data_IF_646991382945
#
_entry.id   IF_646991382945
#
_cell.length_a   1.000
_cell.length_b   1.000
_cell.length_c   1.000
_cell.angle_alpha   90.00
_cell.angle_beta   90.00
_cell.angle_gamma   90.00
#
_symmetry.space_group_name_H-M   'P 1'
#
loop_
_entity.id
_entity.type
_entity.pdbx_description
1 polymer ?
#
# COMPACT_ATOMS: atom_id res chain seq x y z
N UNK A 1 -6.39 36.89 -1.67
CA UNK A 1 -4.98 35.93 -1.58
C UNK A 1 -3.86 36.39 -2.38
N UNK A 2 -2.70 36.89 -2.35
CA UNK A 2 -1.50 37.70 -3.06
C UNK A 2 -1.05 36.71 -4.41
N UNK A 3 -1.17 37.19 -5.42
CA UNK A 3 -0.40 36.42 -6.67
C UNK A 3 0.91 35.42 -5.90
N UNK A 4 1.76 35.84 -5.58
CA UNK A 4 3.25 35.31 -5.30
C UNK A 4 2.90 34.57 -4.06
N UNK A 5 1.72 34.71 -2.99
CA UNK A 5 1.55 33.64 -1.95
C UNK A 5 0.61 32.13 -2.99
N UNK A 6 0.60 32.41 -3.86
CA UNK A 6 -0.76 31.77 -4.98
C UNK A 6 0.77 30.71 -4.99
N UNK A 7 1.65 31.27 -5.85
CA UNK A 7 2.93 30.77 -6.67
C UNK A 7 3.70 29.85 -5.40
N UNK A 8 4.01 30.57 -4.30
CA UNK A 8 4.61 29.92 -3.45
C UNK A 8 3.81 28.42 -2.59
N UNK A 9 2.62 28.56 -2.69
CA UNK A 9 1.70 26.97 -2.60
C UNK A 9 2.21 26.41 -3.57
N UNK A 10 1.83 27.21 -4.68
CA UNK A 10 1.74 26.07 -5.79
C UNK A 10 2.88 24.96 -6.19
N UNK A 11 3.96 25.69 -5.80
CA UNK A 11 5.44 25.46 -5.76
C UNK A 11 5.84 24.14 -4.62
N UNK A 12 5.20 24.63 -3.43
CA UNK A 12 5.02 23.57 -2.53
C UNK A 12 4.60 22.45 -2.71
N UNK A 13 3.02 22.25 -3.04
CA UNK A 13 2.53 21.39 -3.44
C UNK A 13 3.13 20.31 -4.64
N UNK A 14 3.94 21.33 -5.83
CA UNK A 14 4.62 20.33 -7.05
C UNK A 14 5.77 20.08 -6.07
N UNK A 15 6.96 20.43 -5.55
CA UNK A 15 7.71 19.83 -4.60
C UNK A 15 7.37 18.43 -3.95
N UNK A 16 6.08 18.49 -3.40
CA UNK A 16 6.02 17.57 -2.10
C UNK A 16 5.42 16.63 -3.25
N UNK A 17 4.63 16.83 -4.18
CA UNK A 17 4.16 15.71 -5.23
C UNK A 17 5.67 14.87 -6.05
N UNK A 18 6.68 15.49 -6.40
CA UNK A 18 7.55 15.12 -6.49
C UNK A 18 8.26 14.33 -5.58
N UNK A 19 8.18 14.63 -4.64
CA UNK A 19 8.88 13.76 -3.18
C UNK A 19 8.09 12.51 -3.50
N UNK A 20 7.11 12.87 -2.81
CA UNK A 20 5.89 11.24 -2.37
C UNK A 20 5.77 10.53 -3.54
N UNK A 21 6.19 10.62 -5.37
CA UNK A 21 6.28 10.05 -6.20
C UNK A 21 7.57 9.58 -6.59
N UNK A 22 8.57 10.13 -6.30
CA UNK A 22 9.62 9.12 -5.84
C UNK A 22 9.70 8.19 -5.42
N UNK A 23 9.32 8.26 -3.68
CA UNK A 23 9.28 7.42 -2.82
C UNK A 23 8.23 6.44 -2.86
N UNK A 24 6.92 6.71 -3.24
CA UNK A 24 6.13 5.64 -3.79
C UNK A 24 6.29 4.97 -5.04
N UNK A 25 7.27 5.39 -6.32
CA UNK A 25 8.06 4.80 -7.37
C UNK A 25 8.71 3.60 -7.11
N UNK A 26 9.67 3.96 -6.60
CA UNK A 26 10.94 3.09 -5.60
C UNK A 26 9.76 1.91 -4.98
N UNK A 27 8.86 2.09 -4.09
CA UNK A 27 8.13 0.95 -3.29
C UNK A 27 7.34 0.28 -3.97
N UNK A 28 7.05 0.81 -5.18
CA UNK A 28 5.90 0.12 -6.13
C UNK A 28 7.13 -0.64 -6.94
N UNK A 29 8.29 -0.01 -7.39
CA UNK A 29 9.03 -0.75 -8.20
C UNK A 29 9.81 -2.29 -7.37
N UNK A 30 9.90 -1.89 -6.36
CA UNK A 30 10.41 -3.23 -5.08
C UNK A 30 9.20 -4.00 -4.86
N UNK A 31 8.42 -3.18 -5.31
CA UNK A 31 6.60 -4.28 -4.85
C UNK A 31 6.45 -5.28 -5.84
N UNK A 32 6.84 -4.74 -7.20
CA UNK A 32 6.49 -5.36 -8.20
C UNK A 32 7.52 -6.14 -8.80
N UNK A 33 8.55 -6.26 -8.66
CA UNK A 33 10.26 -7.26 -8.85
C UNK A 33 9.89 -8.27 -7.97
N UNK A 34 9.56 -7.45 -6.34
CA UNK A 34 8.87 -9.04 -5.94
C UNK A 34 7.63 -9.99 -6.43
N UNK A 35 6.75 -9.52 -6.55
CA UNK A 35 5.62 -10.20 -6.95
C UNK A 35 5.90 -10.56 -8.18
N UNK A 36 6.57 -10.63 -9.13
CA UNK A 36 6.97 -10.90 -10.58
C UNK A 36 7.98 -12.55 -9.81
N UNK A 37 9.17 -12.42 -9.34
CA UNK A 37 9.61 -13.03 -8.66
C UNK A 37 8.80 -14.44 -8.08
N UNK A 38 8.01 -14.15 -7.34
CA UNK A 38 6.98 -15.27 -6.16
C UNK A 38 6.40 -16.12 -7.08
N UNK A 39 5.34 -15.15 -8.47
CA UNK A 39 4.75 -15.54 -9.28
C UNK A 39 5.63 -17.03 -10.33
N UNK A 40 6.64 -16.42 -10.50
CA UNK A 40 7.70 -17.40 -11.14
C UNK A 40 7.56 -18.68 -10.86
N UNK A 41 7.72 -18.05 -9.25
CA UNK A 41 8.37 -19.49 -8.28
C UNK A 41 6.79 -20.35 -7.80
N UNK A 42 5.84 -19.63 -8.18
CA UNK A 42 4.69 -20.42 -7.99
C UNK A 42 4.23 -21.35 -9.19
N UNK A 43 4.41 -20.41 -10.21
CA UNK A 43 4.67 -21.19 -11.60
C UNK A 43 4.82 -22.76 -11.66
N UNK A 44 6.33 -22.57 -11.34
CA UNK A 44 6.88 -23.73 -11.06
C UNK A 44 6.06 -25.01 -9.98
N UNK A 45 6.17 -24.47 -8.83
CA UNK A 45 5.96 -25.22 -7.29
C UNK A 45 4.02 -25.05 -7.02
N UNK A 46 3.45 -24.35 -8.23
CA UNK A 46 2.07 -24.36 -7.95
C UNK A 46 1.32 -26.12 -7.25
N UNK A 47 1.85 -26.66 -7.42
CA UNK A 47 0.77 -27.93 -7.10
C UNK A 47 1.38 -28.47 -5.59
N UNK A 48 2.25 -27.95 -5.17
CA UNK A 48 2.77 -28.05 -3.95
C UNK A 48 2.00 -26.73 -2.80
N UNK A 49 2.08 -25.46 -3.49
CA UNK A 49 1.51 -24.16 -2.89
C UNK A 49 0.04 -24.16 -2.70
N UNK A 50 -0.90 -24.81 -3.95
CA UNK A 50 -1.79 -24.05 -3.52
C UNK A 50 -2.97 -24.72 -2.79
N UNK A 51 -2.51 -26.40 -2.08
CA UNK A 51 -3.10 -26.59 -1.02
C UNK A 51 -3.53 -25.91 0.58
N UNK A 52 -1.96 -25.14 -0.21
CA UNK A 52 -1.65 -24.34 1.50
C UNK A 52 -2.47 -22.77 1.42
N UNK A 53 -3.21 -22.23 0.26
CA UNK A 53 -3.87 -21.00 -0.05
C UNK A 53 -4.82 -20.94 1.65
N UNK A 54 -5.91 -21.50 1.95
CA UNK A 54 -6.32 -21.10 2.85
C UNK A 54 -5.50 -21.22 4.45
N UNK A 55 -4.14 -21.66 4.31
CA UNK A 55 -3.52 -21.30 5.71
C UNK A 55 -3.27 -20.25 5.14
N UNK A 56 -2.30 -19.73 4.33
CA UNK A 56 -2.18 -18.21 3.88
C UNK A 56 -2.96 -17.41 4.39
N UNK A 57 -4.40 -17.52 3.84
CA UNK A 57 -5.34 -16.16 4.34
C UNK A 57 -5.76 -16.54 5.96
N UNK A 58 -5.30 -17.22 6.43
CA UNK A 58 -5.35 -17.04 8.22
C UNK A 58 -4.12 -16.46 8.74
N UNK A 59 -3.05 -16.98 8.57
CA UNK A 59 -1.52 -16.30 8.19
C UNK A 59 -2.09 -14.37 8.04
N UNK A 60 -2.37 -14.25 7.42
CA UNK A 60 -2.48 -13.03 6.45
C UNK A 60 -3.65 -12.26 7.30
N UNK A 61 -4.69 -12.74 7.64
CA UNK A 61 -5.86 -12.32 8.93
C UNK A 61 -5.11 -12.13 9.85
N UNK A 62 -4.57 -12.99 10.71
CA UNK A 62 -3.28 -12.62 12.21
C UNK A 62 -2.78 -12.00 11.90
N UNK A 63 -2.10 -11.39 10.93
CA UNK A 63 -0.75 -10.63 10.73
C UNK A 63 -1.34 -9.21 10.72
N UNK A 64 -2.86 -8.64 9.94
CA UNK A 64 -3.39 -7.52 10.31
C UNK A 64 -4.29 -7.58 11.74
N UNK A 65 -4.96 -8.91 12.29
CA UNK A 65 -5.38 -8.34 14.04
C UNK A 65 -4.26 -7.90 14.77
N UNK A 66 -3.25 -8.44 14.58
CA UNK A 66 -1.74 -8.75 15.79
C UNK A 66 -1.04 -7.41 15.39
N UNK A 67 -1.19 -6.87 14.01
CA UNK A 67 -0.18 -5.21 14.46
C UNK A 67 -1.11 -4.09 13.76
N UNK A 68 -2.17 -4.60 13.25
CA UNK A 68 -2.50 -3.16 12.64
C UNK A 68 -4.58 -3.20 12.37
N UNK A 69 -5.46 -3.44 12.83
CA UNK A 69 -6.92 -4.08 13.04
C UNK A 69 -7.50 -3.12 12.01
N UNK A 70 -6.68 -1.44 12.10
CA UNK A 70 -7.15 -0.30 11.24
C UNK A 70 -7.20 -0.71 9.49
N UNK A 71 -6.04 -1.38 9.39
CA UNK A 71 -5.31 -1.72 8.50
C UNK A 71 -6.48 -2.54 7.02
N UNK A 72 -7.52 -3.54 8.07
CA UNK A 72 -8.30 -4.43 7.74
C UNK A 72 -9.13 -3.79 6.59
N UNK A 73 -9.59 -2.48 6.83
CA UNK A 73 -10.09 -1.82 6.17
C UNK A 73 -9.73 -1.64 4.75
N UNK A 74 -8.80 -2.01 4.54
CA UNK A 74 -7.87 -1.44 3.22
C UNK A 74 -8.19 -0.19 2.32
N UNK A 75 -9.33 -0.34 1.11
CA UNK A 75 -9.57 0.46 0.35
C UNK A 75 -10.58 1.45 0.87
N UNK A 76 -11.20 0.96 1.96
CA UNK A 76 -12.01 1.83 2.64
C UNK A 76 -11.42 3.07 3.75
N UNK A 77 -10.27 2.68 4.45
CA UNK A 77 -9.58 3.71 5.32
C UNK A 77 -9.13 4.63 3.98
N UNK A 78 -8.78 4.38 3.06
CA UNK A 78 -8.40 5.62 1.85
C UNK A 78 -9.46 6.31 2.04
N UNK A 79 -10.58 5.94 1.50
CA UNK A 79 -11.71 6.86 1.68
C UNK A 79 -12.11 7.53 2.36
N UNK A 80 -12.05 6.60 3.75
CA UNK A 80 -12.52 7.53 5.11
C UNK A 80 -12.15 8.85 5.17
N UNK A 81 -10.27 8.08 5.43
CA UNK A 81 -9.05 9.33 5.48
C UNK A 81 -9.23 10.76 3.68
N UNK A 82 -9.66 10.17 2.41
CA UNK A 82 -10.13 11.27 1.56
C UNK A 82 -11.18 11.96 2.09
N UNK A 83 -11.97 11.61 2.96
CA UNK A 83 -13.49 12.51 2.84
C UNK A 83 -13.35 12.81 4.64
N UNK A 84 -12.39 13.09 5.12
CA UNK A 84 -12.06 13.40 6.49
C UNK A 84 -12.49 12.68 7.52
N UNK A 85 -12.97 11.43 7.46
CA UNK A 85 -13.40 10.43 8.43
C UNK A 85 -12.99 9.91 9.24
N UNK A 86 -11.61 9.80 8.95
CA UNK A 86 -10.37 9.33 10.20
C UNK A 86 -9.24 10.09 9.23
N UNK A 87 -8.72 10.68 10.90
CA UNK A 87 -7.77 11.76 11.11
C UNK A 87 -6.30 10.80 10.56
N UNK A 88 -5.84 9.32 10.16
CA UNK A 88 -5.10 9.11 9.87
C UNK A 88 -5.08 7.19 9.86
N UNK A 89 -3.96 7.56 8.21
CA UNK A 89 -4.03 5.86 7.51
C UNK A 89 -2.89 5.79 8.09
N UNK A 90 -2.64 3.83 9.29
CA UNK A 90 -1.44 3.86 9.76
C UNK A 90 -0.33 3.34 8.35
N UNK A 91 1.29 3.77 9.00
CA UNK A 91 2.05 3.45 7.97
C UNK A 91 2.19 1.90 8.13
N UNK A 92 2.07 1.13 8.87
CA UNK A 92 2.22 -0.16 9.61
C UNK A 92 0.92 -0.90 8.14
N UNK A 93 0.06 0.10 7.35
CA UNK A 93 -0.53 -0.68 6.49
C UNK A 93 0.23 -1.13 5.15
N UNK A 94 1.39 0.13 4.65
CA UNK A 94 2.29 -0.41 3.51
C UNK A 94 3.11 -1.95 3.75
N UNK A 95 3.65 -2.10 4.77
CA UNK A 95 3.86 -3.32 4.70
C UNK A 95 3.29 -4.30 4.95
N UNK A 96 1.96 -4.22 5.53
CA UNK A 96 1.06 -5.75 5.50
C UNK A 96 0.46 -5.72 4.30
N UNK A 97 0.21 -4.73 3.54
CA UNK A 97 -0.36 -5.03 2.14
C UNK A 97 0.05 -5.56 1.43
N UNK A 98 1.79 -4.86 1.37
CA UNK A 98 2.42 -5.82 0.29
C UNK A 98 2.59 -7.19 1.01
N UNK A 99 3.07 -7.49 2.19
CA UNK A 99 3.34 -8.74 2.85
C UNK A 99 1.81 -9.79 2.42
N UNK A 100 0.80 -8.91 2.56
CA UNK A 100 -0.57 -9.99 2.22
C UNK A 100 -0.51 -10.15 0.97
N UNK A 101 -0.39 -9.35 0.16
CA UNK A 101 -0.55 -9.71 -1.28
C UNK A 101 0.43 -10.32 -1.94
N UNK A 102 1.87 -10.23 -1.56
CA UNK A 102 2.66 -11.34 -2.23
C UNK A 102 2.66 -12.87 -1.52
N UNK A 103 2.14 -13.13 0.01
CA UNK A 103 1.48 -14.62 0.48
C UNK A 103 0.86 -14.28 -0.74
N UNK A 104 -0.71 -13.88 -0.82
CA UNK A 104 -1.83 -14.32 -1.83
C UNK A 104 -1.18 -15.09 -3.15
N UNK A 105 -0.47 -14.29 -3.89
CA UNK A 105 0.23 -14.96 -4.86
C UNK A 105 0.82 -15.65 -4.98
N UNK A 106 1.94 -15.91 -3.65
CA UNK A 106 2.52 -17.03 -3.45
C UNK A 106 2.20 -18.31 -3.52
N UNK A 107 0.80 -18.46 -3.00
CA UNK A 107 -0.17 -19.59 -2.26
C UNK A 107 -1.01 -19.75 -4.07
N UNK A 108 -1.23 -18.94 -4.70
CA UNK A 108 -1.87 -18.88 -6.18
C UNK A 108 -3.49 -18.31 -6.06
N UNK A 109 -3.42 -17.37 -4.76
CA UNK A 109 -4.69 -16.77 -4.87
C UNK A 109 -4.83 -15.28 -5.82
N UNK A 110 -5.49 -14.78 -5.91
CA UNK A 110 -5.69 -13.34 -6.52
C UNK A 110 -5.92 -12.43 -5.97
N UNK A 111 -5.15 -11.36 -6.01
CA UNK A 111 -5.08 -10.36 -5.40
C UNK A 111 -5.04 -8.62 -6.50
N UNK A 112 -5.67 -7.83 -6.34
CA UNK A 112 -5.11 -6.81 -7.25
C UNK A 112 -3.90 -6.31 -6.85
N UNK A 113 -3.34 -5.87 -7.93
CA UNK A 113 -2.30 -4.93 -7.59
C UNK A 113 -2.35 -3.37 -7.77
N UNK A 114 -3.20 -3.02 -8.32
CA UNK A 114 -3.42 -1.75 -8.14
C UNK A 114 -4.04 -1.01 -6.89
N UNK A 115 -4.52 -2.05 -6.22
CA UNK A 115 -5.74 -1.40 -5.42
C UNK A 115 -4.32 -1.21 -4.19
N UNK A 116 -3.23 -1.91 -4.34
CA UNK A 116 -2.41 -2.26 -3.12
C UNK A 116 -1.29 -0.86 -3.74
N UNK A 117 -1.30 -0.78 -4.97
CA UNK A 117 0.03 0.61 -5.07
C UNK A 117 -0.96 1.83 -4.74
N UNK A 118 -2.56 1.90 -5.14
CA UNK A 118 -3.32 3.28 -4.53
C UNK A 118 -2.98 3.65 -3.15
N UNK A 119 -3.09 2.10 -2.30
CA UNK A 119 -3.10 2.25 -0.60
C UNK A 119 -1.62 2.67 0.05
N UNK A 120 -0.46 2.02 -0.85
CA UNK A 120 0.45 2.50 -0.40
C UNK A 120 1.12 4.23 -1.31
N UNK A 121 0.23 4.61 -2.03
CA UNK A 121 0.55 6.38 -2.43
C UNK A 121 -0.31 7.22 -1.34
N UNK A 122 -1.70 6.78 -0.62
CA UNK A 122 -2.41 7.59 -0.22
C UNK A 122 -1.75 7.35 1.25
N UNK A 123 -1.16 6.17 1.42
CA UNK A 123 -0.43 6.52 3.19
C UNK A 123 0.81 7.42 3.00
N UNK A 124 1.27 7.19 2.26
CA UNK A 124 2.65 8.02 1.93
C UNK A 124 1.99 9.43 2.09
N UNK A 125 1.44 9.40 0.99
CA UNK A 125 1.11 11.08 0.88
C UNK A 125 -0.09 11.63 1.94
N UNK A 126 -0.31 11.11 2.66
CA UNK A 126 -0.86 11.37 3.91
C UNK A 126 -0.14 11.76 5.00
N UNK A 127 0.93 10.57 5.08
CA UNK A 127 1.73 10.49 6.39
C UNK A 127 2.84 12.00 5.92
N UNK A 128 3.25 12.02 4.67
CA UNK A 128 4.24 13.30 3.78
C UNK A 128 3.62 14.92 4.60
N UNK A 129 2.11 15.02 4.04
CA UNK A 129 1.18 15.91 3.93
C UNK A 129 1.26 16.42 5.62
N UNK A 130 0.85 15.56 7.01
CA UNK A 130 0.60 15.85 8.16
C UNK A 130 2.14 16.74 8.26
N UNK A 131 3.32 16.22 7.94
CA UNK A 131 3.98 16.59 8.27
C UNK A 131 4.85 18.12 7.75
N UNK A 132 3.77 18.40 6.63
CA UNK A 132 4.23 19.51 6.03
C UNK A 132 2.88 20.55 5.85
N UNK A 133 2.29 20.17 7.05
CA UNK A 133 0.95 21.20 7.36
C UNK A 133 1.51 22.38 8.49
#
# INVERSE_FOLDING_TARGET
MDKKSYILQLLKYFVMAVIVGIIVGAIDALFGRVLIAISDFRTIHYQYLLPFLPIAGLVITAMYYAFSKASLKGMKLVFEAGQQKTDAIPLLLIPLVMIGTWLTHLFGGSAGREGVAVQIGATLSHAIGRKFK
#
